data_IF_579332243733
#
_entry.id   IF_579332243733
#
_cell.length_a   1.000
_cell.length_b   1.000
_cell.length_c   1.000
_cell.angle_alpha   90.00
_cell.angle_beta   90.00
_cell.angle_gamma   90.00
#
_symmetry.space_group_name_H-M   'P 1'
#
loop_
_entity.id
_entity.type
_entity.pdbx_description
1 polymer ?
#
# COMPACT_ATOMS: atom_id res chain seq x y z
N UNK A 1 -14.45 -17.67 -11.10
CA UNK A 1 -14.95 -17.64 -9.77
C UNK A 1 -14.87 -18.46 -8.66
N UNK A 2 -13.84 -18.74 -8.03
CA UNK A 2 -13.12 -20.21 -6.85
C UNK A 2 -13.85 -19.31 -5.63
N UNK A 3 -14.98 -20.65 -4.69
CA UNK A 3 -15.12 -20.36 -3.94
C UNK A 3 -13.91 -20.78 -2.57
N UNK A 4 -14.38 -20.02 -1.38
CA UNK A 4 -13.03 -19.49 -0.52
C UNK A 4 -13.18 -20.91 0.01
N UNK A 5 -14.39 -21.71 0.06
CA UNK A 5 -14.05 -22.97 0.41
C UNK A 5 -13.15 -23.91 0.45
N UNK A 6 -13.18 -24.11 -0.67
CA UNK A 6 -12.51 -25.12 -2.14
C UNK A 6 -11.03 -24.97 -2.06
N UNK A 7 -10.53 -23.94 -1.57
CA UNK A 7 -9.39 -23.61 -1.68
C UNK A 7 -8.06 -24.65 -0.80
N UNK A 8 -6.95 -24.96 -1.16
CA UNK A 8 -6.42 -26.02 -0.38
C UNK A 8 -5.75 -25.64 0.96
N UNK A 9 -6.11 -26.25 2.18
CA UNK A 9 -5.59 -25.91 3.40
C UNK A 9 -4.70 -26.39 3.90
N UNK A 10 -3.80 -26.00 3.02
CA UNK A 10 -1.69 -26.67 3.31
C UNK A 10 -0.92 -25.05 3.49
N UNK A 11 -0.80 -25.00 5.15
CA UNK A 11 0.25 -24.06 5.02
C UNK A 11 1.25 -24.07 3.78
N UNK A 12 1.31 -23.10 2.93
CA UNK A 12 2.43 -23.09 1.85
C UNK A 12 3.44 -21.77 2.14
N UNK A 13 4.38 -22.02 3.24
CA UNK A 13 5.33 -21.11 4.19
C UNK A 13 6.19 -20.29 2.53
N UNK A 14 6.76 -21.27 1.86
CA UNK A 14 7.87 -21.10 0.84
C UNK A 14 7.36 -19.96 -0.33
N UNK A 15 6.16 -20.03 -0.39
CA UNK A 15 5.38 -19.01 -1.17
C UNK A 15 5.21 -17.45 -0.67
N UNK A 16 5.78 -17.30 0.53
CA UNK A 16 6.07 -15.83 1.14
C UNK A 16 7.47 -14.95 0.96
N UNK A 17 8.24 -16.06 0.26
CA UNK A 17 9.43 -15.29 -0.19
C UNK A 17 9.03 -14.45 -1.65
N UNK A 18 8.35 -14.55 -2.06
CA UNK A 18 7.36 -14.39 -3.41
C UNK A 18 6.63 -13.12 -3.47
N UNK A 19 6.46 -12.79 -1.98
CA UNK A 19 5.13 -12.11 -1.90
C UNK A 19 5.44 -10.74 -1.27
N UNK A 20 4.75 -9.50 -2.01
CA UNK A 20 5.04 -8.39 -1.50
C UNK A 20 3.65 -7.83 -1.01
N UNK A 21 3.53 -6.85 -0.09
CA UNK A 21 2.44 -6.52 0.59
C UNK A 21 1.98 -4.75 0.79
N UNK A 22 1.35 -4.80 -0.22
CA UNK A 22 1.22 -2.94 -0.95
C UNK A 22 -0.35 -2.66 -0.72
N UNK A 23 -0.22 -1.30 0.32
CA UNK A 23 -0.99 -0.75 1.10
C UNK A 23 -1.55 0.62 0.62
N UNK A 24 -2.49 0.61 0.11
CA UNK A 24 -3.04 2.18 -0.50
C UNK A 24 -3.18 3.14 0.67
N UNK A 25 -2.80 3.92 0.47
CA UNK A 25 -2.73 5.16 1.77
C UNK A 25 -2.32 6.33 1.02
N UNK A 26 -2.99 6.97 0.29
CA UNK A 26 -2.99 8.09 -0.48
C UNK A 26 -4.44 8.89 -0.07
N UNK A 27 -5.21 7.98 1.19
CA UNK A 27 -6.61 8.87 1.49
C UNK A 27 -6.06 9.42 2.90
N UNK A 28 -6.80 10.75 2.76
CA UNK A 28 -7.12 11.62 3.91
C UNK A 28 -8.08 11.41 4.81
N UNK A 29 -8.15 11.90 5.92
CA UNK A 29 -8.74 11.30 7.83
C UNK A 29 -9.68 12.21 7.31
N UNK A 30 -10.50 13.43 6.61
CA UNK A 30 -10.82 14.11 6.79
C UNK A 30 -12.49 14.06 6.70
N UNK A 31 -12.86 12.62 6.01
CA UNK A 31 -14.67 12.33 6.49
C UNK A 31 -14.48 11.87 7.99
N UNK A 32 -13.37 11.60 8.71
CA UNK A 32 -13.58 11.34 10.02
C UNK A 32 -12.98 12.60 10.73
N UNK A 33 -12.78 13.78 10.09
CA UNK A 33 -12.96 14.64 11.22
C UNK A 33 -11.20 15.11 11.33
N UNK A 34 -10.02 14.49 10.86
CA UNK A 34 -9.04 14.69 11.29
C UNK A 34 -7.85 15.42 9.73
N UNK A 35 -6.63 15.53 10.52
CA UNK A 35 -6.20 16.53 9.60
C UNK A 35 -4.76 15.50 9.76
N UNK A 36 -4.92 15.16 8.22
CA UNK A 36 -3.40 14.27 7.85
C UNK A 36 -4.09 12.88 6.99
N UNK A 37 -3.20 12.05 7.17
CA UNK A 37 -3.33 10.32 6.46
C UNK A 37 -4.24 9.35 7.29
N UNK A 38 -4.81 9.03 6.28
CA UNK A 38 -6.12 7.88 7.11
C UNK A 38 -5.22 7.12 8.27
N UNK A 39 -4.39 6.25 7.40
CA UNK A 39 -3.61 5.22 8.19
C UNK A 39 -3.42 6.24 9.66
N UNK A 40 -3.33 6.89 9.98
CA UNK A 40 -1.99 7.74 11.01
C UNK A 40 -3.70 7.68 12.40
N UNK A 41 -4.71 7.45 11.62
CA UNK A 41 -5.59 7.41 13.18
C UNK A 41 -6.04 6.07 13.74
N UNK A 42 -5.83 6.63 14.79
CA UNK A 42 -5.95 5.31 16.40
C UNK A 42 -7.13 4.91 15.70
N UNK A 43 -7.59 3.39 16.00
CA UNK A 43 -8.56 2.65 16.04
C UNK A 43 -8.40 1.85 16.98
N UNK A 44 -7.78 1.16 17.66
CA UNK A 44 -7.48 0.53 18.88
C UNK A 44 -5.87 0.34 20.35
N UNK A 45 -6.41 1.13 21.37
CA UNK A 45 -5.67 0.68 22.04
C UNK A 45 -4.31 1.00 21.99
N UNK A 46 -4.18 2.89 21.51
CA UNK A 46 -3.19 3.80 21.03
C UNK A 46 -2.78 3.46 19.85
N UNK A 47 -3.22 2.36 18.76
CA UNK A 47 -2.57 1.90 17.76
C UNK A 47 -3.17 2.76 16.12
N UNK A 48 -2.72 3.13 15.45
CA UNK A 48 -3.07 3.23 14.30
C UNK A 48 -3.28 2.23 13.24
N UNK A 49 -3.78 2.23 12.29
CA UNK A 49 -4.12 1.42 11.07
C UNK A 49 -2.86 1.17 10.43
N UNK A 50 -1.75 2.11 10.37
CA UNK A 50 -0.74 1.42 9.93
C UNK A 50 0.28 0.89 10.95
N UNK A 51 0.26 1.30 12.44
CA UNK A 51 1.25 0.29 13.38
C UNK A 51 0.45 -1.23 13.50
N UNK A 52 -1.01 -1.24 13.33
CA UNK A 52 -1.37 -2.94 13.19
C UNK A 52 -0.96 -3.20 12.01
N UNK A 53 -0.97 -2.67 10.79
CA UNK A 53 -0.25 -3.40 9.49
C UNK A 53 0.89 -3.53 9.33
N UNK A 54 1.47 -2.87 9.71
CA UNK A 54 3.47 -3.02 10.46
C UNK A 54 3.47 -4.18 11.54
N UNK A 55 2.48 -4.50 12.43
CA UNK A 55 2.62 -5.24 13.42
C UNK A 55 2.31 -6.52 12.92
N UNK A 56 1.14 -6.92 12.13
CA UNK A 56 0.79 -7.98 11.23
C UNK A 56 1.87 -8.86 10.32
N UNK A 57 2.75 -8.13 9.94
CA UNK A 57 3.84 -8.04 8.40
C UNK A 57 4.88 -8.51 9.82
N UNK A 58 5.16 -7.77 10.31
CA UNK A 58 6.47 -8.18 11.32
C UNK A 58 5.79 -9.67 12.19
N UNK A 59 4.87 -10.03 12.72
CA UNK A 59 4.51 -11.42 13.05
C UNK A 59 4.54 -12.02 11.68
N UNK A 60 4.09 -12.03 10.88
CA UNK A 60 4.26 -13.06 9.65
C UNK A 60 5.81 -13.41 9.37
N UNK A 61 6.30 -12.15 9.27
CA UNK A 61 7.95 -12.35 8.92
C UNK A 61 8.88 -13.10 10.37
N UNK A 62 8.33 -12.83 11.63
CA UNK A 62 8.93 -13.74 13.03
C UNK A 62 8.14 -15.70 12.52
N UNK A 63 6.88 -15.58 12.70
CA UNK A 63 6.39 -16.66 12.72
C UNK A 63 7.33 -17.70 11.76
N UNK A 64 7.26 -17.18 10.62
CA UNK A 64 7.93 -17.97 9.36
C UNK A 64 9.23 -17.93 9.01
N UNK A 65 9.83 -16.56 9.49
CA UNK A 65 11.12 -16.17 9.10
C UNK A 65 11.72 -16.33 8.17
N UNK A 66 10.48 -15.32 7.18
CA UNK A 66 10.89 -14.74 6.35
C UNK A 66 10.62 -13.24 6.10
N UNK A 67 11.34 -12.59 4.69
CA UNK A 67 11.12 -11.05 4.70
C UNK A 67 10.29 -10.68 3.89
N UNK A 68 9.29 -10.39 3.94
CA UNK A 68 7.84 -10.31 3.34
C UNK A 68 8.41 -8.39 3.09
N UNK A 69 8.92 -7.77 2.04
CA UNK A 69 8.57 -6.07 1.96
C UNK A 69 6.63 -5.66 1.73
N UNK A 70 6.88 -4.98 2.72
CA UNK A 70 6.16 -3.80 2.87
C UNK A 70 5.83 -2.36 2.47
N UNK A 71 4.81 -2.13 1.41
CA UNK A 71 5.28 -1.18 0.13
C UNK A 71 3.66 -0.05 0.58
N UNK A 72 4.19 0.93 0.94
CA UNK A 72 2.80 2.04 1.01
C UNK A 72 2.62 3.02 -0.11
N UNK A 73 1.73 3.01 -1.12
CA UNK A 73 1.06 3.83 -2.12
C UNK A 73 0.64 4.91 -1.29
N UNK A 74 1.68 6.09 -1.38
CA UNK A 74 1.37 7.32 -0.55
C UNK A 74 0.84 8.29 -1.80
N UNK A 75 -0.03 9.63 -1.42
CA UNK A 75 -0.38 11.00 -2.52
C UNK A 75 0.57 12.03 -1.68
N UNK A 76 0.58 13.02 -3.27
CA UNK A 76 1.62 14.67 -2.69
C UNK A 76 0.84 14.86 -1.14
N UNK A 77 -0.18 14.53 -0.67
CA UNK A 77 -0.88 15.37 0.60
C UNK A 77 -0.43 14.51 2.07
N UNK A 78 -0.30 12.95 1.35
CA UNK A 78 0.50 12.07 2.36
C UNK A 78 1.91 11.61 2.91
N UNK A 79 2.59 11.99 1.90
CA UNK A 79 3.86 11.43 1.71
C UNK A 79 4.89 11.73 2.62
N UNK A 80 4.51 13.03 3.43
CA UNK A 80 5.47 14.13 4.06
C UNK A 80 5.49 13.88 5.43
N UNK A 81 3.89 13.65 5.66
CA UNK A 81 3.34 12.88 7.12
C UNK A 81 3.64 11.51 7.44
N UNK A 82 3.40 10.68 6.13
CA UNK A 82 4.22 9.23 6.69
C UNK A 82 5.69 9.36 6.16
N UNK A 83 6.29 9.65 5.61
CA UNK A 83 7.34 9.58 5.64
C UNK A 83 8.17 9.93 7.48
N UNK A 84 7.74 11.12 8.01
CA UNK A 84 7.96 11.55 9.57
C UNK A 84 7.67 10.03 10.38
N UNK A 85 6.81 9.41 10.01
CA UNK A 85 6.01 8.53 10.79
C UNK A 85 6.67 7.03 10.55
N UNK A 86 7.23 6.45 9.74
CA UNK A 86 8.10 5.54 9.21
C UNK A 86 9.29 5.70 9.70
N UNK A 87 9.94 6.53 9.95
CA UNK A 87 11.33 6.79 11.23
C UNK A 87 10.71 5.98 12.54
N UNK A 88 9.53 5.75 13.03
CA UNK A 88 9.23 5.22 14.07
C UNK A 88 9.26 3.59 14.34
N UNK A 89 9.20 3.54 13.06
CA UNK A 89 9.65 2.04 12.79
C UNK A 89 10.53 1.67 12.18
N UNK A 90 11.91 2.23 12.10
CA UNK A 90 13.40 1.85 11.78
C UNK A 90 14.19 0.82 12.24
N UNK A 91 13.63 0.41 13.46
CA UNK A 91 14.31 -0.67 14.37
C UNK A 91 13.06 -2.09 14.38
N UNK A 92 12.32 -2.13 13.27
CA UNK A 92 11.00 -3.46 13.21
C UNK A 92 11.56 -4.25 12.16
N UNK A 93 11.31 -5.57 12.26
CA UNK A 93 11.79 -6.45 11.35
C UNK A 93 10.69 -6.37 10.16
N UNK A 94 10.62 -5.20 9.90
CA UNK A 94 9.63 -5.04 8.44
C UNK A 94 10.76 -4.41 7.31
N UNK A 95 11.11 -4.37 6.02
CA UNK A 95 11.25 -3.68 5.55
C UNK A 95 10.38 -2.72 4.54
N UNK A 96 10.15 -1.43 4.93
CA UNK A 96 9.44 -0.92 4.38
C UNK A 96 9.53 0.06 3.16
N UNK A 97 8.90 0.29 2.35
CA UNK A 97 9.25 1.13 0.95
C UNK A 97 8.01 1.81 0.81
N UNK A 98 8.54 2.71 0.09
CA UNK A 98 6.84 3.88 -0.07
C UNK A 98 7.40 4.35 -1.11
N UNK A 99 6.50 4.82 -2.37
CA UNK A 99 6.09 5.52 -3.59
C UNK A 99 5.01 6.52 -3.49
N UNK A 100 5.55 7.58 -4.40
CA UNK A 100 4.39 8.63 -4.48
C UNK A 100 3.41 8.24 -5.26
N UNK A 101 1.84 8.25 -5.70
CA UNK A 101 1.07 7.97 -6.77
C UNK A 101 1.32 9.64 -7.57
N UNK A 102 1.09 9.43 -9.18
CA UNK A 102 0.94 10.94 -9.56
C UNK A 102 -0.08 11.65 -9.69
N UNK A 103 0.49 12.90 -10.09
CA UNK A 103 -0.55 13.84 -9.41
C UNK A 103 -1.04 14.85 -10.98
N UNK A 104 -2.09 14.94 -11.16
CA UNK A 104 -2.80 15.21 -11.94
C UNK A 104 -3.45 16.94 -12.04
N UNK A 105 -3.45 17.08 -13.05
CA UNK A 105 -4.27 18.79 -13.15
C UNK A 105 -5.50 18.86 -12.87
N UNK A 106 -6.41 19.32 -12.21
CA UNK A 106 -7.68 19.16 -12.40
C UNK A 106 -8.16 19.96 -13.47
N UNK A 107 -9.28 19.73 -14.27
CA UNK A 107 -9.91 20.60 -14.99
C UNK A 107 -10.92 21.34 -15.00
N UNK A 108 -10.94 22.74 -15.63
CA UNK A 108 -12.20 23.47 -15.59
C UNK A 108 -13.54 22.77 -16.03
N UNK A 109 -14.61 22.39 -15.64
CA UNK A 109 -15.97 22.13 -16.72
C UNK A 109 -16.19 22.72 -17.75
N UNK A 110 -16.23 23.91 -17.29
CA UNK A 110 -16.85 24.86 -18.43
C UNK A 110 -16.13 25.11 -19.76
N UNK A 111 -14.33 24.76 -19.32
CA UNK A 111 -13.58 25.24 -20.44
C UNK A 111 -13.12 24.21 -21.55
N UNK A 112 -13.07 23.11 -20.09
CA UNK A 112 -12.13 22.12 -20.18
C UNK A 112 -10.77 21.95 -20.35
N UNK A 113 -10.29 22.83 -19.83
CA UNK A 113 -8.82 23.62 -19.89
C UNK A 113 -8.18 23.42 -18.17
N UNK A 114 -7.37 23.22 -18.13
CA UNK A 114 -6.52 22.69 -16.88
C UNK A 114 -6.30 24.03 -16.02
N UNK A 115 -7.02 23.81 -14.68
CA UNK A 115 -6.64 24.46 -13.43
C UNK A 115 -5.40 25.24 -13.13
N UNK A 116 -4.37 24.01 -13.11
CA UNK A 116 -2.77 24.98 -12.62
C UNK A 116 -2.50 25.56 -14.39
N UNK A 117 -2.04 26.39 -14.00
CA UNK A 117 -0.89 27.38 -15.13
C UNK A 117 0.68 27.04 -14.97
N UNK A 118 1.06 26.42 -13.64
CA UNK A 118 2.46 26.41 -13.41
C UNK A 118 2.56 25.00 -12.50
N UNK A 119 3.81 24.36 -12.08
CA UNK A 119 4.30 23.36 -11.45
C UNK A 119 3.80 23.53 -10.07
N UNK A 120 4.10 24.96 -9.58
CA UNK A 120 4.26 25.66 -8.19
C UNK A 120 2.64 25.95 -7.94
N UNK A 121 1.54 25.74 -9.05
CA UNK A 121 -0.28 26.32 -8.63
C UNK A 121 -0.06 25.50 -6.82
N UNK A 122 -1.19 25.89 -6.21
CA UNK A 122 -1.62 25.27 -5.68
C UNK A 122 -2.19 23.69 -5.68
N UNK A 123 -1.88 23.40 -4.11
CA UNK A 123 -2.32 21.61 -4.22
C UNK A 123 -3.62 21.34 -4.48
N UNK A 124 -4.14 22.13 -4.21
CA UNK A 124 -6.48 22.32 -4.23
C UNK A 124 -6.24 21.92 -5.79
N UNK A 125 -5.32 22.47 -6.59
CA UNK A 125 -5.43 22.80 -7.87
C UNK A 125 -5.06 21.41 -8.99
N UNK A 126 -4.83 20.67 -7.99
CA UNK A 126 -4.08 19.16 -8.39
C UNK A 126 -5.38 17.93 -7.92
N UNK A 127 -5.11 16.92 -8.44
CA UNK A 127 -5.77 15.59 -7.79
C UNK A 127 -5.22 14.42 -8.17
N UNK A 128 -4.83 13.25 -6.96
CA UNK A 128 -4.66 11.76 -7.21
C UNK A 128 -5.45 11.39 -8.56
N UNK A 129 -4.61 10.78 -9.19
CA UNK A 129 -5.68 9.90 -10.63
C UNK A 129 -6.44 8.31 -9.89
N UNK A 130 -6.60 8.54 -8.39
CA UNK A 130 -7.62 7.20 -8.14
C UNK A 130 -6.39 6.40 -7.62
N UNK A 131 -7.12 4.95 -7.00
CA UNK A 131 -5.87 3.67 -6.93
C UNK A 131 -5.69 3.17 -7.97
N UNK A 132 -6.29 3.32 -9.07
CA UNK A 132 -5.60 2.28 -10.21
C UNK A 132 -4.20 3.17 -11.38
N UNK A 133 -3.80 4.42 -10.49
CA UNK A 133 -2.68 4.53 -10.82
C UNK A 133 -1.80 4.15 -10.37
N UNK A 134 -1.70 2.79 -9.05
CA UNK A 134 -0.94 2.17 -8.87
C UNK A 134 0.09 1.34 -9.63
N UNK A 135 -0.15 1.28 -11.04
CA UNK A 135 0.44 0.31 -11.92
C UNK A 135 1.76 1.21 -12.57
N UNK A 136 1.44 2.05 -12.87
CA UNK A 136 2.33 3.49 -13.27
C UNK A 136 2.92 3.88 -12.81
N UNK A 137 2.83 4.39 -11.46
CA UNK A 137 3.47 5.09 -10.16
C UNK A 137 4.21 4.08 -9.25
N UNK A 138 3.88 2.88 -9.78
CA UNK A 138 4.92 1.59 -8.69
C UNK A 138 6.00 1.31 -10.23
N UNK A 139 5.52 1.47 -11.69
CA UNK A 139 6.58 1.11 -12.52
C UNK A 139 7.66 2.39 -12.25
N UNK A 140 7.15 3.84 -12.29
CA UNK A 140 7.96 4.70 -12.37
C UNK A 140 8.79 5.18 -11.33
N UNK A 141 8.58 4.14 -10.07
CA UNK A 141 9.34 4.32 -8.76
C UNK A 141 10.69 3.71 -9.00
N UNK A 142 10.43 2.91 -9.50
CA UNK A 142 11.78 1.33 -10.11
C UNK A 142 11.55 0.93 -9.01
N UNK A 143 10.13 0.92 -8.19
CA UNK A 143 10.70 -0.27 -6.90
C UNK A 143 9.83 -1.52 -7.56
N UNK A 144 9.23 -1.28 -8.59
CA UNK A 144 8.33 -2.61 -9.57
C UNK A 144 10.10 -3.70 -10.10
N UNK A 145 10.75 -2.95 -10.28
CA UNK A 145 12.29 -3.27 -11.02
C UNK A 145 13.12 -4.17 -9.58
N UNK A 146 12.63 -3.77 -8.01
CA UNK A 146 13.54 -3.69 -7.27
C UNK A 146 12.79 -5.28 -6.75
N UNK A 147 11.40 -4.99 -6.43
CA UNK A 147 10.74 -6.27 -6.11
C UNK A 147 10.90 -7.26 -7.04
N UNK A 148 11.22 -7.20 -8.32
CA UNK A 148 11.43 -8.08 -9.60
C UNK A 148 13.01 -8.47 -9.15
N UNK A 149 14.42 -8.08 -8.77
CA UNK A 149 15.37 -7.88 -8.56
C UNK A 149 15.39 -9.34 -7.54
N UNK A 150 14.34 -9.00 -6.18
CA UNK A 150 14.31 -9.71 -5.08
C UNK A 150 13.83 -11.14 -5.24
N UNK A 151 13.48 -11.18 -6.25
CA UNK A 151 12.41 -12.34 -6.69
C UNK A 151 10.99 -12.86 -6.64
N UNK A 152 10.31 -11.45 -6.38
CA UNK A 152 8.68 -11.44 -5.72
C UNK A 152 8.21 -11.20 -6.92
N UNK A 153 7.54 -12.48 -6.88
CA UNK A 153 6.47 -12.46 -8.38
C UNK A 153 4.92 -12.22 -8.11
N UNK A 154 4.43 -11.77 -6.72
CA UNK A 154 2.93 -11.37 -6.14
C UNK A 154 3.49 -10.22 -5.59
N UNK A 155 2.18 -9.24 -5.60
CA UNK A 155 1.72 -7.87 -4.82
C UNK A 155 0.69 -8.62 -4.62
N UNK A 156 0.31 -8.37 -2.98
CA UNK A 156 -1.15 -8.49 -2.04
C UNK A 156 -1.64 -6.62 -2.21
N UNK A 157 -2.26 -6.28 -2.67
CA UNK A 157 -2.92 -5.33 -2.83
C UNK A 157 -4.43 -5.01 -2.00
N UNK A 158 -4.11 -3.95 -0.90
CA UNK A 158 -5.27 -3.73 -0.18
C UNK A 158 -5.21 -2.38 0.74
N UNK A 159 -6.15 -1.65 0.81
CA UNK A 159 -6.83 -0.66 1.63
C UNK A 159 -5.69 -0.44 3.01
N UNK A 160 -5.14 1.06 3.63
CA UNK A 160 -4.91 0.59 4.55
C UNK A 160 -5.93 0.91 5.64
N UNK A 161 -7.08 1.26 5.84
CA UNK A 161 -8.49 1.49 5.96
C UNK A 161 -9.00 -0.17 6.28
N UNK A 162 -9.02 -1.61 5.57
CA UNK A 162 -9.44 -2.53 5.87
C UNK A 162 -8.25 -3.15 6.66
N UNK A 163 -8.37 -3.41 7.92
CA UNK A 163 -7.85 -4.04 8.87
C UNK A 163 -8.14 -5.82 8.64
N UNK A 164 -8.87 -6.25 8.28
CA UNK A 164 -9.11 -7.64 7.81
C UNK A 164 -8.63 -7.88 6.54
N UNK A 165 -7.63 -7.10 5.93
CA UNK A 165 -7.27 -7.54 4.91
C UNK A 165 -6.01 -7.94 5.24
N UNK A 166 -5.40 -9.31 5.70
CA UNK A 166 -4.44 -9.97 5.95
C UNK A 166 -3.72 -11.00 4.76
N UNK A 167 -2.59 -11.56 5.13
CA UNK A 167 -2.15 -12.32 4.05
C UNK A 167 -3.04 -13.49 4.11
N UNK A 168 -3.45 -14.17 3.14
CA UNK A 168 -4.14 -15.31 3.29
C UNK A 168 -3.39 -16.51 2.44
N UNK A 169 -2.59 -17.50 3.23
CA UNK A 169 -1.85 -18.27 2.95
C UNK A 169 -2.20 -19.32 1.49
N UNK A 170 -3.93 -19.85 1.87
CA UNK A 170 -4.40 -20.08 0.65
C UNK A 170 -4.82 -19.86 -0.36
N UNK A 171 -5.31 -18.18 -0.27
CA UNK A 171 -5.08 -17.41 -2.08
C UNK A 171 -3.85 -17.47 -2.24
N UNK A 172 -2.83 -17.33 -1.33
CA UNK A 172 -1.30 -17.29 -2.35
C UNK A 172 -0.83 -18.67 -2.86
N UNK A 173 -1.22 -19.58 -2.08
CA UNK A 173 -0.77 -20.83 -2.47
C UNK A 173 -1.79 -21.42 -4.04
N UNK A 174 -2.93 -20.76 -3.83
CA UNK A 174 -3.96 -21.01 -5.04
C UNK A 174 -3.20 -20.54 -5.99
N UNK A 175 -3.26 -19.16 -6.42
CA UNK A 175 -2.41 -18.13 -7.20
C UNK A 175 -1.34 -18.57 -7.72
N UNK A 176 0.27 -19.11 -7.39
CA UNK A 176 1.32 -20.23 -7.67
C UNK A 176 0.60 -21.07 -8.43
N UNK A 177 -0.15 -21.74 -7.39
CA UNK A 177 -0.13 -23.73 -8.52
C UNK A 177 -0.96 -23.60 -9.64
N UNK A 178 -2.12 -22.30 -9.68
CA UNK A 178 -3.03 -22.22 -11.18
C UNK A 178 -2.23 -21.06 -11.76
N UNK A 179 -1.00 -20.81 -11.67
CA UNK A 179 -0.73 -19.19 -12.68
C UNK A 179 -1.27 -18.58 -13.07
N UNK A 180 -2.26 -18.03 -11.97
CA UNK A 180 -3.20 -17.31 -12.57
C UNK A 180 -3.13 -15.87 -11.29
#
# INVERSE_FOLDING_TARGET
VVDYEDLANTEAVQFLDKLAVLKLNGGLGTSMGCVGPKSVIEVRDGMSFLDLSVRQIEYLNRTYNVNVPFILMNSFNTNDDTAAIIKKYEGHNVDILTFNQSRYPRILKDSLLPVPKKFESSISEWYPPGHGDVFESLYNSGILDQLIERGIEIVFLSNVDNLGAVVDLRILQHMVQTES
#
